data_IF_021787673962
#
_entry.id   IF_021787673962
#
_cell.length_a   1.000
_cell.length_b   1.000
_cell.length_c   1.000
_cell.angle_alpha   90.00
_cell.angle_beta   90.00
_cell.angle_gamma   90.00
#
_symmetry.space_group_name_H-M   'P 1'
#
loop_
_entity.id
_entity.type
_entity.pdbx_description
1 polymer ?
#
# COMPACT_ATOMS: atom_id res chain seq x y z
N UNK A 1 20.40 -1.16 10.87
CA UNK A 1 19.79 -1.31 10.76
C UNK A 1 18.90 -1.29 10.81
N UNK A 2 18.77 -1.27 10.71
CA UNK A 2 18.79 -1.05 11.00
C UNK A 2 17.01 -0.49 10.65
N UNK A 3 17.56 -0.81 10.77
CA UNK A 3 16.16 -0.44 10.95
C UNK A 3 15.68 -0.93 10.99
N UNK A 4 15.94 -0.40 10.95
CA UNK A 4 15.49 -0.52 10.94
C UNK A 4 14.28 -1.32 11.17
N UNK A 5 15.06 -1.40 11.24
CA UNK A 5 13.70 -1.50 11.51
C UNK A 5 13.01 -1.18 11.90
N UNK A 6 13.05 -0.23 12.12
CA UNK A 6 12.06 0.69 12.32
C UNK A 6 10.78 -0.16 12.01
N UNK A 7 9.72 0.61 12.47
CA UNK A 7 7.89 -0.07 12.12
C UNK A 7 7.38 0.96 12.02
N UNK A 8 7.95 1.99 10.93
CA UNK A 8 7.16 3.23 10.79
C UNK A 8 6.71 2.35 9.84
N UNK A 9 4.98 2.68 9.44
CA UNK A 9 3.79 1.97 8.53
C UNK A 9 3.23 3.53 7.90
N UNK A 10 3.52 3.59 6.93
CA UNK A 10 2.50 4.67 6.21
C UNK A 10 1.49 3.95 5.24
N UNK A 11 0.09 4.79 5.41
CA UNK A 11 -1.14 4.29 4.44
C UNK A 11 -1.31 5.28 4.24
N UNK A 12 -1.93 5.18 3.10
CA UNK A 12 -2.46 6.51 2.24
C UNK A 12 -3.39 5.88 1.67
N UNK A 13 -4.32 6.85 1.87
CA UNK A 13 -5.97 6.40 1.85
C UNK A 13 -6.52 7.83 0.55
N UNK A 14 -7.71 8.56 0.75
CA UNK A 14 -8.07 9.01 -0.05
C UNK A 14 -7.46 10.77 -0.36
N UNK A 15 -6.81 11.41 0.14
CA UNK A 15 -6.08 12.64 0.71
C UNK A 15 -5.34 12.85 1.67
N UNK A 16 -5.24 11.72 2.48
CA UNK A 16 -3.74 11.71 3.71
C UNK A 16 -2.60 10.53 2.96
N UNK A 17 -1.53 10.81 4.24
CA UNK A 17 -0.53 10.06 3.89
C UNK A 17 -0.59 9.70 6.43
N UNK A 18 -0.89 8.69 6.51
CA UNK A 18 -0.85 8.17 7.88
C UNK A 18 0.31 7.68 8.42
N UNK A 19 0.82 7.97 9.46
CA UNK A 19 1.91 6.92 10.03
C UNK A 19 2.11 6.65 10.96
N UNK A 20 1.94 5.07 11.31
CA UNK A 20 1.77 4.46 12.38
C UNK A 20 3.10 3.61 12.74
N UNK A 21 3.38 3.61 13.76
CA UNK A 21 4.52 3.08 14.60
C UNK A 21 4.30 1.85 15.10
N UNK A 22 4.06 0.42 14.11
CA UNK A 22 3.66 -0.89 14.51
C UNK A 22 3.68 -1.61 13.62
N UNK A 23 4.41 -3.18 13.96
CA UNK A 23 4.57 -4.20 12.81
C UNK A 23 3.47 -4.02 11.80
N UNK A 24 4.02 -4.60 10.72
CA UNK A 24 3.05 -4.42 9.67
C UNK A 24 2.32 -5.78 9.51
N UNK A 25 3.04 -6.87 9.89
CA UNK A 25 2.15 -7.93 10.05
C UNK A 25 1.00 -7.98 11.24
N UNK A 26 1.01 -7.51 12.19
CA UNK A 26 0.15 -7.19 13.07
C UNK A 26 -1.36 -5.98 12.25
N UNK A 27 -0.74 -5.20 11.93
CA UNK A 27 -1.40 -4.05 11.44
C UNK A 27 -2.62 -4.46 10.42
N UNK A 28 -1.54 -5.58 9.66
CA UNK A 28 -2.56 -5.72 7.86
C UNK A 28 -4.01 -6.75 8.30
N UNK A 29 -3.92 -7.04 9.60
CA UNK A 29 -4.77 -8.42 10.02
C UNK A 29 -5.79 -7.65 10.70
N UNK A 30 -5.63 -5.93 10.82
CA UNK A 30 -7.09 -5.02 11.65
C UNK A 30 -7.72 -4.62 10.57
N UNK A 31 -7.13 -4.23 9.08
CA UNK A 31 -7.29 -3.67 8.10
C UNK A 31 -8.27 -4.50 6.98
N UNK A 32 -9.46 -3.67 7.18
CA UNK A 32 -10.16 -4.25 5.86
C UNK A 32 -9.64 -4.75 4.57
N UNK A 33 -10.47 -5.26 3.95
CA UNK A 33 -9.84 -6.07 2.76
C UNK A 33 -9.44 -5.25 1.40
N UNK A 34 -10.14 -3.82 1.44
CA UNK A 34 -9.61 -2.92 0.61
C UNK A 34 -8.40 -2.14 0.94
N UNK A 35 -7.54 -2.43 1.73
CA UNK A 35 -6.18 -2.04 2.06
C UNK A 35 -5.42 -3.11 1.97
N UNK A 36 -4.59 -2.95 0.72
CA UNK A 36 -3.24 -3.80 0.44
C UNK A 36 -2.08 -3.09 0.51
N UNK A 37 -1.15 -4.20 1.38
CA UNK A 37 0.32 -3.74 1.20
C UNK A 37 1.32 -3.98 0.54
N UNK A 38 1.56 -2.87 -0.29
CA UNK A 38 2.39 -2.84 -2.05
C UNK A 38 4.19 -2.78 -1.75
N UNK A 39 3.88 -2.58 -0.22
CA UNK A 39 5.66 -2.19 -0.08
C UNK A 39 5.82 -2.46 1.14
N UNK A 40 6.77 -3.22 1.97
CA UNK A 40 7.42 -3.35 3.05
C UNK A 40 6.39 -2.32 3.96
N UNK A 41 6.87 -1.02 4.22
CA UNK A 41 6.55 0.53 4.79
C UNK A 41 4.79 0.71 4.60
N UNK A 42 4.55 0.45 3.15
CA UNK A 42 3.12 0.95 2.76
C UNK A 42 2.22 0.28 2.58
N UNK A 43 0.81 0.55 2.85
CA UNK A 43 -0.32 0.35 2.72
C UNK A 43 -1.19 1.31 2.01
N UNK A 44 -1.66 0.75 0.91
CA UNK A 44 -2.51 1.66 0.38
C UNK A 44 -4.43 1.35 0.49
N UNK A 45 -5.13 2.37 0.35
CA UNK A 45 -6.23 2.22 0.52
C UNK A 45 -6.87 2.00 -1.46
N UNK A 46 -7.06 0.29 -1.49
CA UNK A 46 -7.33 0.31 -3.24
C UNK A 46 -8.46 1.17 -4.04
N UNK A 47 -9.44 1.97 -3.35
CA UNK A 47 -10.34 2.37 -3.50
C UNK A 47 -9.85 4.01 -3.77
N UNK A 48 -9.15 4.25 -3.70
CA UNK A 48 -8.58 5.42 -3.79
C UNK A 48 -6.99 5.49 -4.64
N UNK A 49 -6.93 4.36 -5.40
CA UNK A 49 -6.01 4.30 -6.20
C UNK A 49 -6.33 4.31 -7.70
N UNK A 50 -6.14 5.23 -8.36
CA UNK A 50 -6.55 5.35 -9.63
C UNK A 50 -5.84 4.73 -10.47
N UNK A 51 -4.30 4.26 -10.40
CA UNK A 51 -3.58 3.77 -11.81
C UNK A 51 -2.54 3.07 -10.97
N UNK A 52 -1.85 1.83 -12.01
CA UNK A 52 -1.16 1.33 -11.49
C UNK A 52 -0.22 1.39 -12.55
N UNK A 53 1.18 1.94 -12.04
CA UNK A 53 2.39 1.45 -12.91
C UNK A 53 3.06 -0.07 -12.38
N UNK A 54 4.21 -0.65 -13.21
CA UNK A 54 5.04 -1.34 -12.64
C UNK A 54 5.38 -1.25 -11.89
N UNK A 55 5.81 -0.11 -11.20
CA UNK A 55 6.81 0.41 -9.89
C UNK A 55 6.17 1.36 -8.56
N UNK A 56 4.86 1.92 -9.41
CA UNK A 56 4.45 3.28 -8.72
C UNK A 56 2.46 2.78 -8.54
N UNK A 57 1.87 2.61 -7.43
CA UNK A 57 0.65 3.15 -7.65
C UNK A 57 0.37 4.57 -7.34
N UNK A 58 -0.72 5.05 -8.31
CA UNK A 58 -0.92 6.73 -8.45
C UNK A 58 -2.01 6.54 -7.63
N UNK A 59 -2.11 7.67 -6.81
CA UNK A 59 -3.34 7.69 -5.74
C UNK A 59 -4.03 8.54 -6.76
N UNK A 60 -5.46 9.08 -5.69
CA UNK A 60 -6.52 10.60 -6.01
C UNK A 60 -5.70 11.64 -6.01
N UNK A 61 -5.20 11.52 -5.38
CA UNK A 61 -4.25 13.19 -4.56
C UNK A 61 -3.15 13.34 -4.94
N UNK A 62 -2.53 12.23 -6.19
CA UNK A 62 -1.74 12.71 -7.24
C UNK A 62 -0.36 12.19 -6.31
N UNK A 63 -0.45 11.93 -4.58
CA UNK A 63 0.66 10.94 -4.61
C UNK A 63 0.81 9.67 -5.12
N UNK A 64 2.01 9.42 -5.55
CA UNK A 64 2.73 7.77 -5.96
C UNK A 64 3.47 7.35 -4.75
N UNK A 65 2.98 5.81 -4.57
CA UNK A 65 3.47 5.14 -3.49
C UNK A 65 4.27 3.58 -4.47
N UNK A 66 5.13 3.68 -4.08
CA UNK A 66 6.35 2.90 -4.68
C UNK A 66 5.99 1.22 -4.46
N UNK A 67 5.94 0.48 -5.44
CA UNK A 67 5.58 -0.68 -4.78
C UNK A 67 6.63 -1.56 -5.05
N UNK A 68 7.22 -2.33 -3.82
CA UNK A 68 8.39 -3.18 -4.11
C UNK A 68 8.42 -4.43 -5.01
N UNK A 69 9.51 -4.93 -5.02
CA UNK A 69 9.59 -5.55 -6.35
C UNK A 69 9.39 -7.14 -6.05
N UNK A 70 9.11 -7.52 -4.91
CA UNK A 70 8.48 -8.72 -4.22
C UNK A 70 7.16 -8.75 -4.05
N UNK A 71 6.34 -7.16 -4.26
CA UNK A 71 5.00 -7.24 -4.53
C UNK A 71 4.65 -6.67 -5.41
N UNK A 72 5.10 -6.65 -6.15
CA UNK A 72 4.72 -6.36 -8.17
C UNK A 72 3.79 -7.40 -8.48
N UNK A 73 3.99 -8.63 -8.47
CA UNK A 73 2.81 -9.75 -9.30
C UNK A 73 1.92 -9.31 -8.40
N UNK A 74 1.75 -9.53 -7.45
CA UNK A 74 0.64 -9.66 -5.98
C UNK A 74 -0.24 -8.55 -5.76
N UNK A 75 0.80 -7.00 -5.96
CA UNK A 75 -0.24 -5.81 -6.63
C UNK A 75 -0.85 -5.84 -7.46
N UNK A 76 -0.41 -6.32 -8.99
CA UNK A 76 -0.98 -6.21 -9.94
C UNK A 76 -2.23 -7.12 -10.36
N UNK A 77 -1.90 -8.30 -9.59
CA UNK A 77 -3.34 -9.17 -9.78
C UNK A 77 -4.36 -8.70 -8.44
N UNK A 78 -4.21 -7.54 -7.60
CA UNK A 78 -5.50 -7.38 -6.34
C UNK A 78 -5.92 -6.60 -7.28
N UNK A 79 -5.03 -4.97 -7.90
CA UNK A 79 -5.63 -4.48 -7.90
C UNK A 79 -6.39 -4.54 -9.49
N UNK A 80 -5.99 -5.57 -10.46
CA UNK A 80 -6.77 -5.80 -11.29
C UNK A 80 -8.06 -6.48 -10.99
N UNK A 81 -8.35 -7.13 -9.83
CA UNK A 81 -9.44 -7.81 -9.87
C UNK A 81 -10.13 -7.01 -9.06
N UNK A 82 -9.60 -6.27 -8.35
CA UNK A 82 -10.32 -5.00 -7.01
C UNK A 82 -11.09 -3.82 -8.57
N UNK A 83 -10.47 -3.39 -9.42
CA UNK A 83 -11.34 -3.00 -10.62
C UNK A 83 -12.41 -3.82 -11.25
N UNK A 84 -12.35 -5.12 -11.70
CA UNK A 84 -12.94 -5.74 -11.88
C UNK A 84 -14.20 -5.84 -11.20
N UNK A 85 -14.17 -6.22 -10.20
CA UNK A 85 -15.22 -6.69 -9.23
C UNK A 85 -16.44 -5.70 -9.22
#
# INVERSE_FOLDING_TARGET
ADLSNDHNVYIYTKNREIRIYQKLTDLVDLLPDYFHQCHKSYIVNLEYVVRLERTLLYMADGRMVPVSRTHQAETKEIYENYVNA
#
